data_IF_738980839785
#
_entry.id   IF_738980839785
#
_cell.length_a   1.000
_cell.length_b   1.000
_cell.length_c   1.000
_cell.angle_alpha   90.00
_cell.angle_beta   90.00
_cell.angle_gamma   90.00
#
_symmetry.space_group_name_H-M   'P 1'
#
loop_
_entity.id
_entity.type
_entity.pdbx_description
1 polymer ?
#
# COMPACT_ATOMS: atom_id res chain seq x y z
N UNK A 1 -6.14 0.92 -34.14
CA UNK A 1 -7.05 -0.21 -32.91
C UNK A 1 -8.48 -0.75 -34.04
N UNK A 2 -8.66 -2.04 -34.20
CA UNK A 2 -10.29 -2.31 -34.79
C UNK A 2 -11.13 -1.63 -33.99
N UNK A 3 -12.67 -1.23 -34.60
CA UNK A 3 -13.44 -1.18 -33.86
C UNK A 3 -14.10 -2.24 -32.68
N UNK A 4 -13.55 -3.12 -32.70
CA UNK A 4 -14.33 -4.78 -32.19
C UNK A 4 -12.71 -4.63 -30.95
N UNK A 5 -12.20 -4.07 -30.81
CA UNK A 5 -10.72 -3.94 -29.88
C UNK A 5 -11.67 -3.32 -28.87
N UNK A 6 -11.95 -2.05 -29.17
CA UNK A 6 -12.25 -0.85 -28.31
C UNK A 6 -13.52 -1.58 -28.08
N UNK A 7 -14.46 -1.81 -28.11
CA UNK A 7 -15.77 -2.93 -27.57
C UNK A 7 -15.39 -3.57 -26.44
N UNK A 8 -14.29 -4.65 -26.83
CA UNK A 8 -13.35 -5.54 -25.96
C UNK A 8 -13.05 -5.75 -24.43
N UNK A 9 -12.39 -4.41 -24.69
CA UNK A 9 -11.47 -3.08 -23.67
C UNK A 9 -12.71 -2.37 -22.71
N UNK A 10 -13.54 -1.86 -23.65
CA UNK A 10 -14.34 -1.90 -22.71
C UNK A 10 -15.04 -2.55 -21.64
N UNK A 11 -15.89 -4.15 -22.80
CA UNK A 11 -16.31 -4.85 -21.78
C UNK A 11 -15.59 -5.29 -20.65
N UNK A 12 -14.29 -5.19 -21.03
CA UNK A 12 -13.50 -6.05 -19.85
C UNK A 12 -12.99 -5.04 -18.75
N UNK A 13 -13.05 -4.14 -18.72
CA UNK A 13 -12.65 -2.67 -17.85
C UNK A 13 -14.11 -3.10 -16.95
N UNK A 14 -15.41 -2.83 -17.51
CA UNK A 14 -16.83 -2.57 -16.81
C UNK A 14 -16.89 -3.66 -16.26
N UNK A 15 -16.41 -5.37 -16.71
CA UNK A 15 -16.47 -6.52 -15.98
C UNK A 15 -15.29 -6.26 -14.74
N UNK A 16 -14.27 -5.62 -14.99
CA UNK A 16 -13.41 -5.30 -13.81
C UNK A 16 -13.60 -5.01 -12.63
N UNK A 17 -14.44 -3.97 -12.79
CA UNK A 17 -15.00 -3.34 -12.01
C UNK A 17 -15.90 -3.84 -10.84
N UNK A 18 -16.78 -4.88 -11.77
CA UNK A 18 -17.83 -5.90 -11.07
C UNK A 18 -17.04 -7.21 -10.11
N UNK A 19 -16.41 -7.64 -10.76
CA UNK A 19 -14.76 -8.43 -10.30
C UNK A 19 -14.56 -7.94 -8.78
N UNK A 20 -13.50 -6.42 -8.95
CA UNK A 20 -13.37 -5.92 -8.07
C UNK A 20 -14.53 -5.66 -6.65
N UNK A 21 -15.58 -4.99 -7.15
CA UNK A 21 -17.26 -5.57 -6.32
C UNK A 21 -17.19 -6.44 -5.50
N UNK A 22 -17.15 -7.30 -6.52
CA UNK A 22 -17.35 -8.94 -5.71
C UNK A 22 -16.20 -9.46 -4.99
N UNK A 23 -15.12 -8.94 -5.27
CA UNK A 23 -13.83 -9.44 -4.53
C UNK A 23 -13.76 -8.56 -2.65
N UNK A 24 -14.19 -7.59 -3.40
CA UNK A 24 -14.45 -6.65 -1.74
C UNK A 24 -15.74 -6.89 -0.95
N UNK A 25 -16.70 -7.70 -1.61
CA UNK A 25 -17.67 -8.33 -0.51
C UNK A 25 -17.10 -9.69 -0.06
N UNK A 26 -16.25 -10.54 -0.73
CA UNK A 26 -15.65 -11.92 -0.37
C UNK A 26 -14.47 -11.21 0.85
N UNK A 27 -14.01 -10.32 0.46
CA UNK A 27 -12.38 -9.95 1.37
C UNK A 27 -13.72 -9.80 3.03
N UNK A 28 -14.60 -8.30 2.44
CA UNK A 28 -14.99 -7.83 4.20
C UNK A 28 -16.35 -8.97 4.75
N UNK A 29 -16.87 -10.04 4.14
CA UNK A 29 -17.38 -11.62 4.34
C UNK A 29 -16.29 -12.36 5.15
N UNK A 30 -15.28 -12.52 4.35
CA UNK A 30 -14.19 -13.27 5.39
C UNK A 30 -13.39 -12.54 6.48
N UNK A 31 -13.53 -11.61 6.87
CA UNK A 31 -12.69 -10.49 7.45
C UNK A 31 -13.84 -10.92 8.85
N UNK A 32 -15.20 -10.54 8.17
CA UNK A 32 -16.33 -10.75 9.36
C UNK A 32 -16.28 -12.05 9.97
N UNK A 33 -16.14 -13.10 9.38
CA UNK A 33 -16.06 -14.57 9.76
C UNK A 33 -14.06 -14.56 10.78
N UNK A 34 -13.56 -14.02 10.56
CA UNK A 34 -11.96 -14.06 11.22
C UNK A 34 -12.40 -13.41 12.49
N UNK A 35 -13.11 -12.52 12.20
CA UNK A 35 -13.47 -11.88 13.67
C UNK A 35 -14.31 -12.16 14.94
N UNK A 36 -15.36 -12.93 14.06
CA UNK A 36 -16.50 -13.54 14.99
C UNK A 36 -16.12 -14.62 15.36
N UNK A 37 -15.07 -15.52 15.02
CA UNK A 37 -14.58 -16.68 15.94
C UNK A 37 -13.35 -17.01 16.38
N UNK A 38 -12.15 -15.30 16.03
CA UNK A 38 -10.95 -15.07 16.39
C UNK A 38 -10.77 -13.47 17.33
N UNK A 39 -10.39 -13.83 18.65
CA UNK A 39 -10.35 -12.54 19.60
C UNK A 39 -8.93 -11.86 18.72
N UNK A 40 -9.04 -10.64 19.43
CA UNK A 40 -8.12 -10.02 18.89
C UNK A 40 -6.37 -10.28 19.16
N UNK A 41 -6.00 -11.08 18.72
CA UNK A 41 -4.38 -11.80 19.08
C UNK A 41 -3.42 -11.44 17.61
N UNK A 42 -2.21 -11.79 18.01
CA UNK A 42 -1.21 -11.17 16.89
C UNK A 42 -1.33 -12.39 15.84
N UNK A 43 -2.31 -13.62 15.83
CA UNK A 43 -2.36 -14.81 15.20
C UNK A 43 -3.54 -14.25 13.97
N UNK A 44 -4.46 -13.96 14.76
CA UNK A 44 -6.06 -12.62 14.06
C UNK A 44 -5.26 -12.02 12.86
N UNK A 45 -4.21 -10.54 13.87
CA UNK A 45 -3.93 -10.21 12.51
C UNK A 45 -3.03 -10.82 11.84
N UNK A 46 -1.91 -11.65 11.87
CA UNK A 46 -1.57 -12.38 10.80
C UNK A 46 -2.12 -13.03 9.83
N UNK A 47 -2.96 -13.67 10.28
CA UNK A 47 -4.56 -14.27 8.96
C UNK A 47 -4.80 -13.15 8.93
N UNK A 48 -5.41 -11.99 9.11
CA UNK A 48 -6.24 -10.97 8.39
C UNK A 48 -5.13 -9.65 7.60
N UNK A 49 -3.48 -9.94 7.61
CA UNK A 49 -2.83 -9.76 6.35
C UNK A 49 -2.92 -10.52 5.24
N UNK A 50 -2.67 -11.60 5.69
CA UNK A 50 -2.63 -13.06 4.75
C UNK A 50 -3.66 -12.97 3.83
N UNK A 51 -5.14 -12.71 4.46
CA UNK A 51 -5.95 -12.73 3.77
C UNK A 51 -6.17 -11.45 2.67
N UNK A 52 -6.22 -10.36 3.63
CA UNK A 52 -6.15 -9.18 2.30
C UNK A 52 -5.64 -9.07 1.34
N UNK A 53 -3.66 -10.09 1.67
CA UNK A 53 -2.78 -9.84 0.23
C UNK A 53 -3.28 -11.07 -0.57
N UNK A 54 -3.80 -11.84 -0.25
CA UNK A 54 -4.78 -13.09 -1.19
C UNK A 54 -5.75 -12.46 -2.29
N UNK A 55 -6.55 -11.61 -1.37
CA UNK A 55 -7.62 -11.11 -2.19
C UNK A 55 -7.31 -9.66 -2.94
N UNK A 56 -6.75 -9.27 -2.07
CA UNK A 56 -5.71 -8.14 -3.13
C UNK A 56 -5.37 -8.85 -4.52
N UNK A 57 -4.19 -9.83 -4.35
CA UNK A 57 -3.37 -10.78 -4.97
C UNK A 57 -4.14 -11.29 -6.17
N UNK A 58 -5.26 -11.78 -5.69
CA UNK A 58 -6.46 -12.15 -6.94
C UNK A 58 -6.88 -11.07 -7.84
N UNK A 59 -7.33 -9.93 -7.11
CA UNK A 59 -7.17 -8.28 -7.72
C UNK A 59 -6.59 -8.49 -9.23
N UNK A 60 -5.11 -8.36 -8.27
CA UNK A 60 -4.39 -7.85 -9.40
C UNK A 60 -3.95 -8.80 -10.80
N UNK A 61 -4.01 -10.04 -9.93
CA UNK A 61 -3.72 -11.23 -11.10
C UNK A 61 -5.10 -11.22 -12.28
N UNK A 62 -6.13 -11.15 -11.81
CA UNK A 62 -7.45 -10.85 -12.48
C UNK A 62 -7.02 -9.49 -13.93
N UNK A 63 -6.66 -8.39 -13.41
CA UNK A 63 -6.59 -7.24 -13.97
C UNK A 63 -4.92 -7.60 -15.54
N UNK A 64 -3.92 -8.08 -14.80
CA UNK A 64 -3.07 -9.25 -15.60
C UNK A 64 -3.26 -10.01 -16.94
N UNK A 65 -4.09 -11.14 -16.05
CA UNK A 65 -4.66 -11.91 -16.99
C UNK A 65 -6.04 -11.48 -18.24
N UNK A 66 -6.50 -10.37 -17.96
CA UNK A 66 -7.45 -10.02 -18.41
C UNK A 66 -6.46 -8.72 -19.91
N UNK A 67 -5.32 -9.00 -19.75
CA UNK A 67 -4.21 -7.43 -20.64
C UNK A 67 -4.83 -6.18 -19.96
N UNK A 68 -5.60 -5.70 -19.30
CA UNK A 68 -5.88 -4.48 -18.78
C UNK A 68 -4.77 -4.24 -18.14
N UNK A 69 -3.73 -4.42 -17.56
CA UNK A 69 -2.74 -4.26 -16.65
C UNK A 69 -1.05 -4.83 -16.94
N UNK A 70 -0.13 -4.36 -16.52
CA UNK A 70 1.23 -4.77 -16.78
C UNK A 70 1.78 -4.46 -15.72
N UNK A 71 2.77 -5.40 -15.16
CA UNK A 71 2.85 -5.10 -14.06
C UNK A 71 4.80 -5.36 -14.05
N UNK A 72 5.76 -4.87 -13.43
CA UNK A 72 7.30 -5.56 -13.03
C UNK A 72 7.44 -5.26 -11.88
N UNK A 73 7.55 -6.15 -10.79
CA UNK A 73 7.45 -6.02 -9.24
C UNK A 73 8.74 -7.08 -8.80
N UNK A 74 9.30 -7.58 -9.42
CA UNK A 74 10.34 -8.09 -9.66
C UNK A 74 11.14 -7.84 -8.27
N UNK A 75 11.39 -6.90 -7.93
CA UNK A 75 12.71 -6.27 -7.44
C UNK A 75 11.62 -6.68 -5.43
N UNK A 76 10.58 -6.27 -5.63
CA UNK A 76 9.75 -6.50 -4.72
C UNK A 76 9.70 -7.73 -3.36
N UNK A 77 9.60 -8.79 -3.79
CA UNK A 77 9.70 -10.31 -3.57
C UNK A 77 11.39 -10.06 -2.89
N UNK A 78 12.34 -9.31 -3.00
CA UNK A 78 13.08 -9.60 -2.05
C UNK A 78 13.29 -9.23 -0.72
N UNK A 79 12.32 -8.26 -0.52
CA UNK A 79 11.80 -7.58 0.81
C UNK A 79 10.75 -8.21 1.30
N UNK A 80 9.93 -9.33 0.73
CA UNK A 80 8.38 -9.69 1.27
C UNK A 80 8.51 -10.80 2.26
N UNK A 81 9.77 -11.42 2.79
CA UNK A 81 9.96 -12.33 4.01
C UNK A 81 11.11 -11.46 5.25
N UNK A 82 10.97 -10.18 4.97
CA UNK A 82 12.02 -9.53 5.72
C UNK A 82 10.94 -9.08 6.71
N UNK A 83 11.48 -8.63 8.04
CA UNK A 83 10.42 -8.52 9.36
C UNK A 83 11.29 -7.05 10.05
N UNK A 84 10.40 -6.67 10.58
CA UNK A 84 10.80 -4.88 11.64
C UNK A 84 11.70 -4.06 10.23
N UNK A 85 10.67 -4.06 9.45
CA UNK A 85 10.85 -2.91 8.32
C UNK A 85 10.13 -1.91 8.29
N UNK A 86 10.77 -0.90 8.02
CA UNK A 86 9.93 0.46 7.76
C UNK A 86 9.99 0.68 6.07
N UNK A 87 8.78 0.39 5.32
CA UNK A 87 9.14 0.44 3.88
C UNK A 87 8.06 2.08 3.58
N UNK A 88 8.77 3.24 2.73
CA UNK A 88 8.15 3.99 1.94
C UNK A 88 7.81 4.14 0.88
N UNK A 89 6.85 4.41 0.27
CA UNK A 89 6.26 4.23 -1.06
C UNK A 89 5.82 5.88 -1.46
N UNK A 90 6.34 6.41 -2.31
CA UNK A 90 5.33 7.45 -3.51
C UNK A 90 3.75 6.63 -3.47
N UNK A 91 2.99 7.31 -3.83
CA UNK A 91 1.46 7.41 -3.78
C UNK A 91 0.94 7.83 -5.19
N UNK A 92 1.07 7.35 -6.14
CA UNK A 92 0.63 8.10 -7.41
C UNK A 92 -0.78 7.52 -7.58
N UNK A 93 -1.40 6.25 -7.43
CA UNK A 93 -2.68 5.61 -7.86
C UNK A 93 -3.36 5.10 -6.28
N UNK A 94 -4.70 5.45 -6.05
CA UNK A 94 -5.52 4.06 -4.95
C UNK A 94 -5.00 3.17 -4.89
N UNK A 95 -4.53 2.32 -6.50
CA UNK A 95 -3.85 0.70 -6.35
C UNK A 95 -2.92 0.74 -5.72
N UNK A 96 -2.06 1.56 -5.04
CA UNK A 96 -0.71 1.46 -5.06
C UNK A 96 -0.66 0.38 -3.47
N UNK A 97 -1.41 0.75 -2.86
CA UNK A 97 -2.29 -0.04 -1.53
C UNK A 97 -2.25 -1.43 -1.38
N UNK A 98 -3.26 -1.71 -2.63
CA UNK A 98 -4.02 -3.19 -2.99
C UNK A 98 -2.69 -4.00 -3.39
N UNK A 99 -2.09 -3.04 -4.01
CA UNK A 99 -0.93 -3.50 -5.00
C UNK A 99 0.25 -4.42 -3.93
N UNK A 100 0.58 -2.92 -2.91
CA UNK A 100 1.63 -3.33 -1.94
C UNK A 100 1.30 -4.08 -0.93
N UNK A 101 -0.28 -4.25 -0.66
CA UNK A 101 -0.54 -5.03 0.04
C UNK A 101 -1.04 -6.64 -0.44
N UNK A 102 -1.06 -7.08 -1.76
CA UNK A 102 -0.75 -8.41 -2.26
C UNK A 102 0.50 -8.97 -2.38
N UNK A 103 1.72 -7.56 -2.74
CA UNK A 103 3.21 -8.41 -2.42
C UNK A 103 3.27 -8.28 -1.09
N UNK A 104 3.57 -7.57 -0.62
CA UNK A 104 3.72 -7.73 1.07
C UNK A 104 2.92 -8.36 1.80
N UNK A 105 2.42 -9.77 2.18
CA UNK A 105 1.21 -10.28 3.10
C UNK A 105 2.08 -9.45 4.65
N UNK A 106 2.78 -9.50 4.87
CA UNK A 106 3.48 -8.91 6.36
C UNK A 106 3.39 -7.50 6.27
N UNK A 107 3.03 -6.47 5.55
CA UNK A 107 3.10 -5.49 6.22
C UNK A 107 1.77 -4.64 6.14
N UNK A 108 1.80 -3.79 7.33
CA UNK A 108 0.33 -2.90 7.89
C UNK A 108 0.48 -1.73 7.55
N UNK A 109 -0.07 -0.84 6.96
CA UNK A 109 -0.32 0.78 6.93
C UNK A 109 -0.88 1.58 7.95
N UNK A 110 -0.37 2.69 7.62
CA UNK A 110 -1.54 4.02 8.47
C UNK A 110 -2.22 4.39 7.33
N UNK A 111 -3.37 4.44 7.94
CA UNK A 111 -4.47 4.66 7.08
C UNK A 111 -5.61 5.99 7.83
N UNK A 112 -6.06 6.88 6.66
CA UNK A 112 -6.83 7.89 7.09
C UNK A 112 -8.38 7.57 7.93
N UNK A 113 -8.57 8.15 8.63
CA UNK A 113 -9.85 7.44 9.63
C UNK A 113 -11.41 7.63 8.92
N UNK A 114 -11.38 8.60 7.96
CA UNK A 114 -12.42 8.30 6.49
C UNK A 114 -12.51 6.82 6.27
N UNK A 115 -11.01 6.01 6.00
CA UNK A 115 -10.92 4.35 5.43
C UNK A 115 -11.19 3.42 6.36
N UNK A 116 -10.11 4.03 7.50
CA UNK A 116 -10.63 3.03 8.44
C UNK A 116 -12.14 2.41 9.39
N UNK A 117 -12.99 4.24 9.22
CA UNK A 117 -13.84 4.00 9.98
C UNK A 117 -14.90 3.50 9.25
N UNK A 118 -15.16 2.65 7.95
CA UNK A 118 -15.86 2.50 6.94
C UNK A 118 -16.42 1.09 7.12
N UNK A 119 -17.53 0.51 7.26
CA UNK A 119 -17.62 -0.75 7.15
C UNK A 119 -17.36 -1.64 6.27
N UNK A 120 -17.30 -1.37 4.73
CA UNK A 120 -16.34 -1.67 4.27
C UNK A 120 -15.04 -1.29 3.91
N UNK A 121 -13.95 -2.49 3.73
CA UNK A 121 -12.87 -2.39 3.66
C UNK A 121 -12.12 -1.70 5.15
N UNK A 122 -13.04 -1.20 5.84
CA UNK A 122 -12.21 -1.15 7.33
C UNK A 122 -12.35 -2.02 8.14
N UNK A 123 -13.55 -2.89 8.20
CA UNK A 123 -13.27 -4.14 8.81
C UNK A 123 -12.00 -4.39 8.31
N UNK A 124 -11.93 -5.07 7.34
CA UNK A 124 -10.94 -5.75 6.76
C UNK A 124 -9.32 -5.41 7.24
N UNK A 125 -9.47 -4.08 7.46
CA UNK A 125 -8.03 -3.37 7.65
C UNK A 125 -7.41 -3.73 8.92
N UNK A 126 -8.55 -3.36 9.53
CA UNK A 126 -8.97 -3.70 11.25
C UNK A 126 -8.23 -5.15 11.99
N UNK A 127 -9.15 -6.10 11.07
CA UNK A 127 -8.65 -7.35 10.94
C UNK A 127 -7.17 -7.52 10.69
N UNK A 128 -6.64 -7.07 9.91
CA UNK A 128 -5.08 -7.41 9.29
C UNK A 128 -4.23 -6.54 10.20
N UNK A 129 -4.67 -5.85 11.66
CA UNK A 129 -3.69 -4.96 12.03
C UNK A 129 -2.83 -3.91 11.35
N UNK A 130 -4.04 -2.90 10.43
CA UNK A 130 -3.33 -1.73 9.95
C UNK A 130 -3.90 -0.51 11.35
N UNK A 131 -2.97 0.65 11.45
CA UNK A 131 -3.32 1.63 12.01
C UNK A 131 -3.86 3.06 11.45
N UNK A 132 -5.06 3.05 12.31
CA UNK A 132 -5.52 4.80 11.98
C UNK A 132 -4.51 5.78 12.22
N UNK A 133 -4.58 6.61 11.35
CA UNK A 133 -3.72 7.93 11.65
C UNK A 133 -3.84 8.80 12.57
N UNK A 134 -2.96 9.10 13.33
CA UNK A 134 -3.37 9.62 14.81
C UNK A 134 -1.81 10.49 14.99
N UNK A 135 -2.04 11.32 16.28
CA UNK A 135 -0.79 12.13 17.15
C UNK A 135 0.52 11.26 16.86
N UNK A 136 1.21 11.05 16.34
CA UNK A 136 2.78 10.36 16.52
C UNK A 136 2.72 9.21 18.13
N UNK A 137 2.42 10.21 19.09
CA UNK A 137 2.52 10.04 20.09
C UNK A 137 1.38 8.29 20.82
N UNK A 138 0.33 8.70 20.12
CA UNK A 138 -0.29 8.25 20.61
C UNK A 138 -0.70 6.83 19.35
N UNK A 139 0.28 7.01 17.93
CA UNK A 139 -0.10 6.13 17.70
C UNK A 139 1.38 5.11 17.58
N UNK A 140 2.52 5.42 18.32
CA UNK A 140 3.91 4.71 18.18
C UNK A 140 4.06 3.62 19.23
N UNK A 141 2.68 3.49 20.36
CA UNK A 141 2.87 1.86 20.68
C UNK A 141 2.37 0.71 20.09
N UNK A 142 0.80 1.23 19.06
CA UNK A 142 0.46 0.55 18.08
C UNK A 142 1.90 0.02 17.23
N UNK A 143 2.71 1.20 16.84
CA UNK A 143 3.79 0.90 15.96
C UNK A 143 4.72 -0.70 16.37
N UNK A 144 4.98 0.13 17.97
CA UNK A 144 5.75 -1.09 18.68
C UNK A 144 5.74 -2.50 18.35
N UNK A 145 4.31 -2.17 19.03
CA UNK A 145 3.74 -3.45 19.05
C UNK A 145 3.34 -4.29 17.74
N UNK A 146 3.74 -4.00 16.55
CA UNK A 146 3.60 -4.05 15.23
C UNK A 146 4.91 -4.71 15.21
N UNK A 147 5.84 -4.23 15.82
CA UNK A 147 7.01 -4.40 15.18
C UNK A 147 7.56 -5.79 16.31
N UNK A 148 6.70 -5.94 17.46
CA UNK A 148 7.12 -6.95 18.23
C UNK A 148 6.43 -7.96 17.43
N UNK A 149 5.31 -8.13 16.81
CA UNK A 149 4.70 -9.14 16.08
C UNK A 149 5.38 -9.20 14.51
N UNK A 150 6.44 -8.77 14.40
CA UNK A 150 7.41 -8.70 13.53
C UNK A 150 6.57 -8.46 11.99
N UNK A 151 6.02 -7.22 11.92
CA UNK A 151 4.92 -7.04 11.16
C UNK A 151 6.36 -6.06 10.33
N UNK A 152 6.15 -6.05 8.96
CA UNK A 152 6.71 -4.84 7.74
C UNK A 152 5.64 -3.27 8.24
N UNK A 153 5.98 -1.95 8.27
CA UNK A 153 5.40 -0.75 8.27
C UNK A 153 5.25 -0.24 6.92
N UNK A 154 4.57 -0.46 6.41
CA UNK A 154 4.31 0.68 4.79
C UNK A 154 3.88 2.23 5.32
N UNK A 155 4.49 2.79 4.55
CA UNK A 155 4.05 4.49 5.20
C UNK A 155 3.89 5.11 3.91
N UNK A 156 3.32 6.27 3.50
CA UNK A 156 3.18 6.91 2.21
C UNK A 156 3.82 8.55 2.76
N UNK A 157 4.70 8.59 2.85
CA UNK A 157 4.89 9.89 3.38
C UNK A 157 4.58 11.13 3.10
N UNK A 158 4.03 11.03 1.59
CA UNK A 158 3.33 12.40 1.63
C UNK A 158 2.32 12.64 1.89
N UNK A 159 1.41 11.66 2.49
CA UNK A 159 0.05 11.91 3.29
C UNK A 159 -1.28 11.90 2.80
N UNK A 160 -0.65 12.30 1.59
CA UNK A 160 -1.53 11.97 0.26
C UNK A 160 -1.12 11.78 -1.39
N UNK A 161 -2.09 10.96 -2.48
CA UNK A 161 -1.74 10.86 -3.37
C UNK A 161 -0.70 11.85 -4.38
N UNK A 162 0.02 11.90 -4.83
CA UNK A 162 1.24 12.41 -6.04
C UNK A 162 0.07 13.30 -6.81
N UNK A 163 0.42 14.54 -7.05
CA UNK A 163 -0.34 15.19 -7.52
C UNK A 163 -0.58 14.61 -9.43
N UNK A 164 -1.14 14.43 -10.24
CA UNK A 164 -1.11 14.39 -11.56
C UNK A 164 0.46 14.97 -12.04
N UNK A 165 1.32 14.24 -12.39
CA UNK A 165 2.28 14.76 -13.24
C UNK A 165 3.54 14.70 -12.89
N UNK A 166 3.60 14.93 -10.93
CA UNK A 166 4.71 14.55 -10.20
C UNK A 166 5.29 12.98 -9.99
N UNK A 167 6.44 13.15 -9.92
CA UNK A 167 6.99 11.34 -9.43
C UNK A 167 6.34 11.50 -7.86
N UNK A 168 6.45 12.45 -6.95
CA UNK A 168 6.45 12.43 -5.99
C UNK A 168 5.81 13.38 -5.00
N UNK A 169 5.05 14.05 -3.73
CA UNK A 169 4.69 14.87 -3.05
C UNK A 169 5.89 15.33 -2.29
N UNK A 170 6.14 16.52 -1.40
CA UNK A 170 7.04 16.69 -0.39
C UNK A 170 6.67 15.40 0.78
N UNK A 171 7.59 14.95 1.33
CA UNK A 171 7.83 14.19 2.46
C UNK A 171 7.72 14.59 3.48
N UNK A 172 6.72 13.66 4.87
CA UNK A 172 6.45 14.17 5.79
C UNK A 172 7.64 13.71 6.67
N UNK A 173 7.66 14.12 7.92
CA UNK A 173 8.91 13.63 8.44
C UNK A 173 8.44 12.10 9.78
N UNK A 174 6.94 11.73 9.68
CA UNK A 174 6.73 10.97 10.44
C UNK A 174 7.32 9.55 10.62
N UNK A 175 7.66 9.16 9.11
CA UNK A 175 8.68 7.50 8.76
C UNK A 175 9.78 8.03 9.63
N UNK A 176 10.77 8.81 9.32
CA UNK A 176 11.82 9.24 10.16
C UNK A 176 11.93 9.65 11.56
N UNK A 177 10.90 10.04 12.18
CA UNK A 177 10.53 9.67 13.31
C UNK A 177 10.92 8.22 14.33
N UNK A 178 10.30 7.58 13.74
CA UNK A 178 10.00 6.16 14.14
C UNK A 178 10.90 5.56 13.61
N UNK A 179 11.85 5.49 12.42
CA UNK A 179 12.44 4.74 12.34
C UNK A 179 14.10 5.25 13.39
N UNK A 180 13.89 6.57 13.89
CA UNK A 180 14.89 6.98 14.89
C UNK A 180 14.60 6.31 16.25
N UNK A 181 13.23 6.86 16.18
CA UNK A 181 12.88 5.86 17.73
C UNK A 181 12.82 4.45 18.02
N UNK A 182 12.87 3.80 16.80
CA UNK A 182 12.83 1.89 16.84
C UNK A 182 14.01 1.66 16.60
N UNK A 183 15.08 2.18 15.92
CA UNK A 183 16.19 1.99 15.51
C UNK A 183 15.79 0.58 13.81
N UNK A 184 14.75 1.08 13.41
CA UNK A 184 14.62 -0.06 12.09
C UNK A 184 14.78 0.48 11.12
N UNK A 185 15.90 0.28 10.45
CA UNK A 185 15.79 0.24 8.69
C UNK A 185 14.72 0.96 7.56
N UNK A 186 15.04 1.62 6.81
CA UNK A 186 13.79 2.00 5.95
C UNK A 186 14.19 1.61 4.52
N UNK A 187 13.30 0.78 3.89
CA UNK A 187 13.18 0.43 2.45
C UNK A 187 12.42 1.27 1.63
N UNK A 188 12.89 1.96 0.95
CA UNK A 188 12.41 3.38 -0.53
C UNK A 188 11.53 2.06 -1.31
N UNK A 189 10.49 2.17 -1.71
CA UNK A 189 9.56 1.38 -2.72
C UNK A 189 9.23 3.00 -3.72
N UNK A 190 9.68 2.71 -4.62
CA UNK A 190 9.75 3.72 -5.92
C UNK A 190 8.34 2.89 -6.72
N UNK A 191 7.01 3.38 -7.08
CA UNK A 191 6.34 2.95 -7.93
C UNK A 191 5.92 3.80 -8.92
N UNK A 192 6.29 3.56 -10.58
CA UNK A 192 6.14 3.87 -11.41
C UNK A 192 5.17 3.66 -12.04
N UNK A 193 4.09 4.16 -11.85
CA UNK A 193 3.16 4.51 -12.82
C UNK A 193 3.10 5.18 -13.84
N UNK A 194 2.41 4.74 -15.27
CA UNK A 194 1.90 5.73 -16.63
C UNK A 194 0.56 5.73 -17.19
N UNK A 195 -0.22 5.47 -16.09
CA UNK A 195 -1.58 5.00 -15.74
C UNK A 195 -1.83 6.47 -15.19
N UNK A 196 -3.02 7.18 -15.61
CA UNK A 196 -3.96 8.05 -14.53
C UNK A 196 -4.90 7.32 -13.64
N UNK A 197 -4.83 5.81 -13.74
CA UNK A 197 -5.89 5.56 -13.51
C UNK A 197 -6.11 5.42 -12.05
N UNK A 198 -7.50 6.10 -11.10
CA UNK A 198 -7.32 5.99 -9.69
C UNK A 198 -6.32 7.16 -8.82
N UNK A 199 -5.87 8.06 -10.03
CA UNK A 199 -4.72 8.93 -9.22
C UNK A 199 -5.89 10.39 -8.58
N UNK A 200 -5.19 11.74 -8.36
CA UNK A 200 -6.27 12.23 -7.62
C UNK A 200 -7.35 12.99 -9.12
N UNK A 201 -8.37 12.92 -8.95
CA UNK A 201 -9.00 13.48 -9.67
C UNK A 201 -9.64 12.54 -10.48
N UNK A 202 -9.08 11.33 -10.82
CA UNK A 202 -9.79 10.95 -11.79
C UNK A 202 -10.50 9.47 -11.37
N UNK A 203 -12.17 9.49 -12.59
CA UNK A 203 -13.01 9.01 -11.64
C UNK A 203 -12.53 7.36 -11.88
N UNK A 204 -13.40 6.60 -11.03
CA UNK A 204 -12.80 4.61 -10.40
C UNK A 204 -13.78 4.54 -12.17
N UNK A 205 -14.86 4.84 -12.85
CA UNK A 205 -15.43 4.31 -13.92
C UNK A 205 -15.31 4.74 -14.97
N UNK A 206 -14.07 5.75 -15.30
CA UNK A 206 -13.80 6.33 -16.44
C UNK A 206 -12.38 5.41 -17.07
N UNK A 207 -12.55 4.53 -18.04
CA UNK A 207 -11.61 3.71 -18.45
C UNK A 207 -9.93 4.60 -19.03
N UNK A 208 -9.30 3.91 -18.18
CA UNK A 208 -8.12 4.98 -18.48
C UNK A 208 -7.03 4.14 -19.88
N UNK A 209 -6.08 5.01 -20.36
CA UNK A 209 -5.28 4.11 -21.21
C UNK A 209 -4.76 2.68 -21.20
N UNK A 210 -4.76 1.57 -21.81
CA UNK A 210 -4.95 0.64 -21.29
C UNK A 210 -3.33 0.09 -22.43
N UNK A 211 -2.68 -0.88 -21.73
CA UNK A 211 -2.61 -1.55 -20.62
C UNK A 211 -2.13 -0.77 -19.59
N UNK A 212 -2.47 -0.59 -18.80
CA UNK A 212 -2.08 0.28 -17.14
C UNK A 212 -0.87 -0.27 -16.89
N UNK A 213 0.26 0.26 -16.79
CA UNK A 213 1.79 0.02 -17.01
C UNK A 213 1.79 0.59 -15.33
N UNK A 214 2.33 -0.59 -14.08
CA UNK A 214 3.00 -0.51 -13.08
C UNK A 214 4.34 -0.78 -12.81
N UNK A 215 5.26 0.25 -12.19
CA UNK A 215 6.59 -1.35 -11.88
C UNK A 215 6.98 -0.50 -10.32
N UNK A 216 7.37 -1.65 -9.40
CA UNK A 216 7.67 -1.16 -8.37
C UNK A 216 8.95 -1.82 -8.15
N UNK A 217 10.17 -0.59 -7.59
CA UNK A 217 11.35 -1.11 -7.25
C UNK A 217 12.12 -0.49 -6.58
N UNK A 218 13.16 -1.11 -5.80
CA UNK A 218 13.61 -1.07 -4.74
C UNK A 218 14.68 0.13 -4.28
N UNK A 219 14.59 0.91 -3.52
CA UNK A 219 15.63 2.20 -3.63
C UNK A 219 16.88 2.00 -2.89
N UNK A 220 17.47 2.52 -2.46
CA UNK A 220 19.20 2.11 -1.45
C UNK A 220 18.36 1.79 -0.27
N UNK A 221 18.84 1.18 0.82
CA UNK A 221 18.15 1.28 1.81
C UNK A 221 18.81 1.52 2.92
N UNK A 222 17.93 2.81 3.63
CA UNK A 222 18.16 3.71 4.37
C UNK A 222 18.41 3.78 6.10
N UNK A 223 19.39 3.46 6.59
CA UNK A 223 19.60 3.53 8.37
C UNK A 223 18.72 4.06 9.37
N UNK A 224 18.62 3.87 10.34
CA UNK A 224 17.88 4.60 10.93
C UNK A 224 18.47 5.51 11.26
N UNK A 225 18.22 6.83 11.76
CA UNK A 225 19.15 7.83 12.09
C UNK A 225 19.62 8.03 13.90
N UNK A 226 20.70 8.31 13.93
CA UNK A 226 20.88 8.36 15.48
C UNK A 226 20.06 9.41 16.13
N UNK A 227 20.05 9.80 17.11
CA UNK A 227 19.09 10.67 17.96
C UNK A 227 20.17 11.94 18.06
N UNK A 228 19.52 12.89 17.68
CA UNK A 228 20.40 14.37 17.30
C UNK A 228 19.91 15.35 16.51
N UNK A 229 20.12 16.65 16.46
CA UNK A 229 19.49 17.53 16.12
C UNK A 229 19.55 18.26 14.22
N UNK A 230 18.71 17.34 13.59
CA UNK A 230 18.52 17.44 12.18
C UNK A 230 18.63 16.44 11.43
N UNK A 231 19.40 15.13 11.97
CA UNK A 231 19.47 13.64 11.56
C UNK A 231 18.13 13.53 10.81
N UNK A 232 16.55 13.56 11.53
CA UNK A 232 15.90 13.22 10.90
C UNK A 232 15.15 13.71 9.50
N UNK A 233 16.00 15.16 9.81
CA UNK A 233 15.74 16.20 8.81
C UNK A 233 16.16 15.76 7.55
N UNK A 234 17.54 15.40 7.77
CA UNK A 234 18.77 14.78 6.71
C UNK A 234 18.02 13.41 6.02
N UNK A 235 17.43 12.59 7.15
CA UNK A 235 17.05 10.89 6.16
C UNK A 235 15.67 11.42 5.62
N UNK A 236 15.05 12.57 5.62
CA UNK A 236 13.89 12.62 5.26
C UNK A 236 14.61 13.52 3.65
N UNK A 237 15.38 14.61 3.47
CA UNK A 237 15.90 15.11 2.27
C UNK A 237 16.48 14.01 1.57
N UNK A 238 17.12 12.92 2.43
CA UNK A 238 17.80 11.77 1.13
C UNK A 238 16.76 11.22 1.08
N UNK A 239 15.75 10.46 1.74
CA UNK A 239 14.89 9.82 1.09
C UNK A 239 13.90 10.97 -0.19
N UNK A 240 13.64 12.14 -0.10
CA UNK A 240 13.29 12.88 -1.24
C UNK A 240 14.02 12.64 -2.25
N UNK A 241 14.99 12.92 -2.02
CA UNK A 241 16.09 12.45 -3.41
C UNK A 241 16.37 11.20 -4.38
N UNK A 242 15.76 10.15 -3.44
CA UNK A 242 15.67 8.81 -4.48
C UNK A 242 14.72 8.67 -4.61
N UNK A 243 13.41 9.63 -4.64
CA UNK A 243 12.12 9.17 -5.43
C UNK A 243 12.49 10.43 -6.53
N UNK A 244 12.94 11.54 -6.40
CA UNK A 244 12.88 12.51 -7.38
C UNK A 244 14.11 12.11 -8.47
N UNK A 245 14.97 11.07 -8.74
CA UNK A 245 16.27 10.62 -9.42
C UNK A 245 15.46 9.64 -9.93
#
# INVERSE_FOLDING_TARGET
MKFADIILIHIKFFLSLIVFGLLFIIMDAGSFLINLFLPDTPFRRCLGRKWLAIMSGAGVRYLIKSKLFTCDFDEIEKIKKEKNLIIISNHPSRMDGMILASLLPNAIAVTKSSIWKRYAMGMTLRTAGYLEIKPLNKLFPEIQRSFDESAQLLLFPEGTRSKPGEKTGTFQGGFAIIAQRTGKPVQPVIIESASPYLSQGWPFYKLPPVPMVFKARLGPRLEAPERGPGNVTSLVRTAEKIFTS
#
